data_IF_258981564344
#
_entry.id   IF_258981564344
#
_cell.length_a   1.000
_cell.length_b   1.000
_cell.length_c   1.000
_cell.angle_alpha   90.00
_cell.angle_beta   90.00
_cell.angle_gamma   90.00
#
_symmetry.space_group_name_H-M   'P 1'
#
loop_
_entity.id
_entity.type
_entity.pdbx_description
1 polymer ?
#
# COMPACT_ATOMS: atom_id res chain seq x y z
N UNK A 1 -34.98 -37.30 -51.49
CA UNK A 1 -34.09 -37.87 -50.30
C UNK A 1 -33.27 -36.62 -50.04
N UNK A 2 -33.44 -35.97 -48.87
CA UNK A 2 -32.52 -35.27 -47.96
C UNK A 2 -31.66 -33.92 -49.09
N UNK A 3 -32.11 -33.04 -49.44
CA UNK A 3 -31.05 -31.88 -49.24
C UNK A 3 -30.21 -31.29 -48.24
N UNK A 4 -28.62 -31.65 -48.36
CA UNK A 4 -27.86 -31.21 -47.33
C UNK A 4 -28.20 -29.40 -47.42
N UNK A 5 -28.91 -28.86 -46.31
CA UNK A 5 -28.41 -27.95 -45.63
C UNK A 5 -27.16 -27.48 -45.19
N UNK A 6 -25.91 -27.05 -45.89
CA UNK A 6 -24.57 -26.52 -45.42
C UNK A 6 -25.41 -25.27 -44.77
N UNK A 7 -25.50 -25.59 -42.90
CA UNK A 7 -25.63 -24.52 -42.02
C UNK A 7 -23.95 -24.46 -41.78
N UNK A 8 -23.50 -23.04 -42.84
CA UNK A 8 -22.78 -21.95 -42.30
C UNK A 8 -23.39 -20.64 -42.04
N UNK A 9 -23.83 -20.95 -40.54
CA UNK A 9 -24.45 -20.03 -39.54
C UNK A 9 -23.11 -19.45 -38.84
N UNK A 10 -23.07 -18.44 -39.60
CA UNK A 10 -21.79 -17.11 -39.10
C UNK A 10 -22.92 -16.30 -38.84
N UNK A 11 -24.21 -16.90 -37.45
CA UNK A 11 -25.14 -15.96 -37.12
C UNK A 11 -24.11 -15.10 -36.12
N UNK A 12 -23.92 -13.65 -36.67
CA UNK A 12 -23.74 -12.07 -36.38
C UNK A 12 -24.65 -12.17 -35.29
N UNK A 13 -24.19 -12.47 -34.07
CA UNK A 13 -25.21 -12.25 -33.06
C UNK A 13 -24.56 -10.71 -32.79
N UNK A 14 -25.81 -9.90 -32.34
CA UNK A 14 -26.04 -8.96 -32.11
C UNK A 14 -25.10 -8.19 -31.20
N UNK A 15 -24.59 -6.59 -30.98
CA UNK A 15 -23.78 -6.12 -30.33
C UNK A 15 -24.20 -5.54 -29.23
N UNK A 16 -23.69 -5.04 -28.29
CA UNK A 16 -24.29 -3.68 -27.26
C UNK A 16 -24.79 -2.48 -27.98
N UNK A 17 -26.02 -2.61 -27.55
CA UNK A 17 -27.38 -1.68 -27.71
C UNK A 17 -27.84 -1.51 -29.46
N UNK A 18 -27.69 -2.84 -29.92
CA UNK A 18 -28.39 -3.78 -31.25
C UNK A 18 -30.12 -3.76 -30.46
N UNK A 19 -30.76 -3.68 -31.22
CA UNK A 19 -32.32 -3.79 -31.37
C UNK A 19 -32.45 -5.52 -31.27
N UNK A 20 -33.51 -5.94 -30.22
CA UNK A 20 -33.25 -7.52 -30.58
C UNK A 20 -35.10 -7.86 -29.74
N UNK A 21 -35.37 -9.06 -29.98
CA UNK A 21 -36.48 -9.73 -29.77
C UNK A 21 -36.47 -10.90 -28.83
N UNK A 22 -35.29 -11.54 -28.92
CA UNK A 22 -35.08 -12.21 -27.74
C UNK A 22 -33.48 -12.53 -27.41
N UNK A 23 -33.07 -12.70 -26.33
CA UNK A 23 -31.86 -13.37 -25.96
C UNK A 23 -30.74 -13.97 -26.76
N UNK A 24 -31.22 -14.91 -27.11
CA UNK A 24 -30.08 -15.67 -28.43
C UNK A 24 -29.88 -14.70 -29.58
N UNK A 25 -30.08 -14.04 -29.79
CA UNK A 25 -29.93 -12.68 -30.87
C UNK A 25 -28.73 -12.23 -30.17
N UNK A 26 -28.33 -12.01 -29.14
CA UNK A 26 -27.17 -10.85 -28.40
C UNK A 26 -25.98 -12.34 -28.41
N UNK A 27 -25.05 -11.42 -28.47
CA UNK A 27 -23.95 -11.75 -28.13
C UNK A 27 -23.21 -12.84 -26.73
N UNK A 28 -23.94 -14.27 -26.77
CA UNK A 28 -23.62 -14.91 -25.39
C UNK A 28 -22.03 -15.05 -24.80
N UNK A 29 -20.93 -14.86 -25.92
CA UNK A 29 -19.44 -14.44 -25.46
C UNK A 29 -19.34 -13.28 -24.11
N UNK A 30 -19.98 -12.45 -24.32
CA UNK A 30 -20.47 -11.07 -23.70
C UNK A 30 -21.29 -10.23 -22.45
N UNK A 31 -21.99 -12.04 -22.47
CA UNK A 31 -22.83 -11.74 -21.05
C UNK A 31 -24.02 -10.73 -21.52
N UNK A 32 -24.64 -10.56 -22.54
CA UNK A 32 -25.29 -9.82 -23.25
C UNK A 32 -26.84 -10.75 -23.25
N UNK A 33 -28.14 -9.84 -22.52
CA UNK A 33 -29.54 -9.99 -22.37
C UNK A 33 -30.25 -9.42 -23.73
N UNK A 34 -31.58 -9.67 -23.49
CA UNK A 34 -32.27 -8.73 -24.69
C UNK A 34 -33.71 -8.66 -23.50
N UNK A 35 -33.68 -7.03 -23.49
CA UNK A 35 -34.52 -6.15 -23.10
C UNK A 35 -35.36 -5.43 -23.86
N UNK A 36 -35.29 -5.59 -25.21
CA UNK A 36 -35.65 -4.67 -26.44
C UNK A 36 -34.22 -4.35 -27.43
N UNK A 37 -33.35 -4.07 -26.54
CA UNK A 37 -32.19 -3.97 -27.14
C UNK A 37 -31.10 -5.01 -26.25
N UNK A 38 -29.96 -5.30 -26.78
CA UNK A 38 -28.80 -6.11 -26.17
C UNK A 38 -27.91 -5.66 -25.41
N UNK A 39 -28.25 -5.88 -24.04
CA UNK A 39 -27.75 -5.20 -22.64
C UNK A 39 -26.81 -6.14 -21.64
N UNK A 40 -25.93 -5.31 -21.13
CA UNK A 40 -25.49 -6.57 -20.17
C UNK A 40 -26.11 -7.16 -18.74
N UNK A 41 -26.30 -8.37 -19.05
CA UNK A 41 -27.17 -8.92 -17.85
C UNK A 41 -26.76 -8.74 -16.43
N UNK A 42 -27.64 -9.44 -15.81
CA UNK A 42 -26.96 -9.15 -13.95
C UNK A 42 -26.58 -8.36 -13.34
N UNK A 43 -27.15 -7.12 -13.42
CA UNK A 43 -26.47 -5.45 -13.11
C UNK A 43 -25.24 -5.04 -13.62
N UNK A 44 -24.83 -6.16 -14.27
CA UNK A 44 -22.77 -5.84 -14.87
C UNK A 44 -23.61 -4.15 -15.85
N UNK A 45 -22.55 -3.73 -16.22
CA UNK A 45 -22.00 -2.65 -17.44
C UNK A 45 -21.27 -2.48 -18.72
N UNK A 46 -21.79 -2.18 -19.65
CA UNK A 46 -21.21 -2.43 -20.86
C UNK A 46 -19.50 -1.48 -20.62
N UNK A 47 -18.19 -1.57 -20.53
CA UNK A 47 -17.51 -1.72 -20.44
C UNK A 47 -16.08 -1.85 -22.01
N UNK A 48 -15.93 -1.04 -22.78
CA UNK A 48 -15.14 -0.80 -23.86
C UNK A 48 -16.02 -2.14 -24.76
N UNK A 49 -15.35 -3.27 -24.82
CA UNK A 49 -15.54 -5.01 -25.28
C UNK A 49 -16.37 -5.94 -24.32
N UNK A 50 -16.40 -5.35 -22.99
CA UNK A 50 -16.98 -6.85 -21.83
C UNK A 50 -18.02 -6.37 -21.18
N UNK A 51 -18.96 -6.79 -20.72
CA UNK A 51 -20.01 -6.91 -19.66
C UNK A 51 -19.19 -7.06 -17.76
N UNK A 52 -18.58 -5.91 -17.24
CA UNK A 52 -18.11 -6.37 -16.55
C UNK A 52 -19.15 -5.60 -15.13
N UNK A 53 -18.44 -5.68 -13.91
CA UNK A 53 -19.38 -5.37 -13.00
C UNK A 53 -18.81 -3.71 -12.22
N UNK A 54 -19.91 -3.11 -12.09
CA UNK A 54 -20.10 -1.51 -11.78
C UNK A 54 -18.66 -1.24 -10.58
N UNK A 55 -18.12 0.06 -10.76
CA UNK A 55 -16.95 0.23 -9.86
C UNK A 55 -17.33 0.07 -8.49
N UNK A 56 -16.92 -0.82 -7.25
CA UNK A 56 -16.94 -0.89 -6.29
C UNK A 56 -17.87 -2.35 -6.03
N UNK A 57 -17.55 -2.80 -6.80
CA UNK A 57 -18.73 -4.30 -6.64
C UNK A 57 -17.55 -5.47 -7.72
N UNK A 58 -18.12 -6.58 -7.19
CA UNK A 58 -16.83 -7.86 -7.95
C UNK A 58 -17.97 -8.99 -8.76
N UNK A 59 -17.62 -9.53 -8.70
CA UNK A 59 -18.50 -10.78 -9.61
C UNK A 59 -18.59 -11.89 -8.29
N UNK A 60 -19.61 -12.62 -7.73
CA UNK A 60 -19.51 -13.33 -6.97
C UNK A 60 -20.05 -15.10 -7.75
N UNK A 61 -19.98 -16.30 -7.03
CA UNK A 61 -19.91 -17.40 -7.83
C UNK A 61 -21.45 -17.71 -8.57
N UNK A 62 -22.53 -16.67 -8.20
CA UNK A 62 -23.59 -17.08 -9.05
C UNK A 62 -24.01 -16.14 -10.46
N UNK A 63 -22.50 -15.34 -10.34
CA UNK A 63 -22.32 -14.27 -12.01
C UNK A 63 -23.56 -12.89 -11.70
N UNK A 64 -23.55 -12.49 -10.40
CA UNK A 64 -24.24 -11.54 -9.64
C UNK A 64 -22.96 -10.38 -8.98
N UNK A 65 -23.13 -9.24 -9.74
CA UNK A 65 -22.54 -8.29 -8.80
C UNK A 65 -22.80 -8.14 -7.46
N UNK A 66 -21.71 -8.16 -6.75
CA UNK A 66 -21.92 -7.88 -5.53
C UNK A 66 -20.93 -6.96 -4.80
N UNK A 67 -21.61 -6.02 -3.96
CA UNK A 67 -20.88 -4.79 -3.10
C UNK A 67 -19.21 -5.50 -3.11
N UNK A 68 -18.26 -4.67 -2.97
CA UNK A 68 -16.94 -4.94 -2.77
C UNK A 68 -16.64 -5.10 -1.47
N UNK A 69 -15.82 -5.86 -0.89
CA UNK A 69 -15.65 -6.16 0.88
C UNK A 69 -14.59 -4.72 1.11
N UNK A 70 -14.84 -4.30 2.23
CA UNK A 70 -14.10 -3.11 2.94
C UNK A 70 -12.84 -3.21 3.61
N UNK A 71 -12.09 -2.40 4.30
CA UNK A 71 -11.65 -2.61 4.76
C UNK A 71 -11.20 -3.70 6.13
N UNK A 72 -10.56 -4.69 6.15
CA UNK A 72 -10.29 -5.74 7.34
C UNK A 72 -11.65 -6.90 7.41
N UNK A 73 -12.32 -6.49 6.55
CA UNK A 73 -13.39 -7.81 5.94
C UNK A 73 -12.64 -8.75 5.30
N UNK A 74 -13.23 -10.06 5.91
CA UNK A 74 -12.92 -11.44 5.30
C UNK A 74 -13.02 -11.44 3.62
N UNK A 75 -12.01 -12.61 3.35
CA UNK A 75 -12.14 -12.59 1.58
C UNK A 75 -11.38 -13.79 1.41
N UNK A 76 -11.20 -14.29 0.19
CA UNK A 76 -10.71 -15.62 -0.02
C UNK A 76 -9.29 -15.45 -0.50
N UNK A 77 -8.77 -15.60 -0.59
CA UNK A 77 -6.94 -15.59 -1.01
C UNK A 77 -6.96 -15.67 -2.20
N UNK A 78 -6.36 -14.25 -3.17
CA UNK A 78 -6.22 -14.05 -4.76
C UNK A 78 -7.54 -13.40 -4.84
N UNK A 79 -8.86 -13.69 -4.83
CA UNK A 79 -10.09 -13.03 -4.80
C UNK A 79 -10.09 -11.48 -5.36
N UNK A 80 -10.94 -11.09 -5.85
CA UNK A 80 -11.07 -9.82 -6.31
C UNK A 80 -12.40 -9.20 -5.83
N UNK A 81 -12.71 -10.40 -4.58
CA UNK A 81 -13.65 -9.28 -3.41
C UNK A 81 -13.28 -8.11 -2.96
N UNK A 82 -11.87 -8.01 -3.19
CA UNK A 82 -11.97 -6.34 -1.73
C UNK A 82 -12.47 -5.21 -2.61
N UNK A 83 -12.23 -3.70 -2.16
CA UNK A 83 -12.51 -2.89 -3.18
C UNK A 83 -11.47 -2.34 -4.32
N UNK A 84 -11.36 -2.40 -5.34
CA UNK A 84 -10.44 -2.19 -5.65
C UNK A 84 -9.77 -0.63 -6.17
N UNK A 85 -11.22 -0.27 -6.05
CA UNK A 85 -11.52 1.44 -6.53
C UNK A 85 -11.00 2.47 -5.42
N UNK A 86 -10.59 1.68 -3.78
CA UNK A 86 -9.82 1.70 -2.83
C UNK A 86 -8.69 1.46 -2.93
N UNK A 87 -7.99 0.92 -3.62
CA UNK A 87 -6.87 0.38 -3.94
C UNK A 87 -6.68 -1.12 -2.69
N UNK A 88 -7.47 -1.61 -2.36
CA UNK A 88 -7.41 -2.65 -1.45
C UNK A 88 -7.66 -4.20 -2.09
N UNK A 89 -6.56 -4.62 -1.52
CA UNK A 89 -6.24 -6.36 -2.20
C UNK A 89 -6.36 -7.23 -1.08
N UNK A 90 -7.15 -8.38 -1.42
CA UNK A 90 -6.93 -9.77 -0.13
C UNK A 90 -5.79 -10.37 0.11
N UNK A 91 -5.81 -9.96 1.24
CA UNK A 91 -4.42 -10.53 1.62
C UNK A 91 -4.32 -11.21 3.31
N UNK A 92 -3.68 -12.29 3.30
CA UNK A 92 -3.97 -12.94 4.79
C UNK A 92 -5.69 -13.14 5.32
N UNK A 93 -6.30 -13.15 4.06
CA UNK A 93 -8.05 -13.18 4.49
C UNK A 93 -8.49 -12.78 4.56
N UNK A 94 -8.31 -11.00 4.39
CA UNK A 94 -8.67 -9.97 4.77
C UNK A 94 -8.43 -9.27 3.89
N UNK A 95 -9.48 -7.74 3.61
CA UNK A 95 -9.25 -6.75 2.47
C UNK A 95 -8.39 -5.75 3.16
N UNK A 96 -7.24 -5.63 2.45
CA UNK A 96 -6.27 -4.77 3.33
C UNK A 96 -5.32 -3.29 1.95
N UNK A 97 -4.91 -2.61 2.60
CA UNK A 97 -3.50 -1.98 1.35
C UNK A 97 -2.35 -2.99 1.54
N UNK A 98 -1.94 -2.28 0.41
CA UNK A 98 -0.43 -3.46 0.46
C UNK A 98 0.51 -2.91 1.80
N UNK A 99 0.91 -3.54 2.53
CA UNK A 99 1.81 -3.12 4.00
C UNK A 99 2.85 -2.64 3.06
N UNK A 100 3.50 -2.51 1.80
CA UNK A 100 4.69 -2.52 1.77
C UNK A 100 4.93 -0.94 1.44
N UNK A 101 4.11 -0.97 0.07
CA UNK A 101 3.79 0.34 -0.35
C UNK A 101 2.87 1.57 -0.15
N UNK A 102 1.97 0.94 0.37
CA UNK A 102 0.23 1.61 1.19
C UNK A 102 0.24 1.34 2.39
N UNK A 103 -0.82 2.22 3.05
CA UNK A 103 -1.62 2.38 4.37
C UNK A 103 -3.04 2.95 3.94
N UNK A 104 -3.84 2.37 4.67
CA UNK A 104 -5.16 3.02 4.85
C UNK A 104 -5.21 4.48 5.77
N UNK A 105 -5.90 4.78 4.53
CA UNK A 105 -5.86 6.62 5.09
C UNK A 105 -7.38 6.96 5.25
N UNK A 106 -7.68 6.91 6.67
CA UNK A 106 -8.54 7.23 7.43
C UNK A 106 -9.89 8.24 6.33
N UNK A 107 -9.41 9.39 6.49
CA UNK A 107 -10.19 10.60 5.56
C UNK A 107 -10.23 10.33 4.56
N UNK A 108 -9.07 9.43 3.82
CA UNK A 108 -9.99 9.23 2.19
C UNK A 108 -10.74 8.00 1.89
N UNK A 109 -10.57 7.27 2.78
CA UNK A 109 -11.26 6.02 3.20
C UNK A 109 -11.00 5.09 1.69
N UNK A 110 -9.73 5.27 1.91
CA UNK A 110 -8.64 4.83 0.34
C UNK A 110 -7.26 4.31 0.88
N UNK A 111 -6.94 3.49 0.78
CA UNK A 111 -4.96 3.44 0.56
C UNK A 111 -4.57 3.93 -0.03
N UNK A 112 -3.22 4.97 0.49
CA UNK A 112 -2.32 5.70 -0.06
C UNK A 112 -1.26 5.59 -0.17
N UNK A 113 -0.16 5.44 -0.73
CA UNK A 113 1.05 5.62 -1.12
C UNK A 113 1.47 5.65 0.50
N UNK A 114 2.69 5.03 0.77
CA UNK A 114 3.63 5.12 1.86
C UNK A 114 4.31 6.45 1.40
N UNK A 115 4.82 7.02 3.15
CA UNK A 115 5.16 8.46 3.02
C UNK A 115 6.89 8.27 3.36
N UNK A 116 7.83 8.37 2.39
CA UNK A 116 8.85 8.53 2.21
C UNK A 116 9.75 9.23 3.41
N UNK A 117 10.89 9.29 3.95
CA UNK A 117 11.80 10.01 4.94
C UNK A 117 11.33 11.54 4.39
N UNK A 118 11.52 12.35 5.62
CA UNK A 118 10.87 13.46 5.94
C UNK A 118 9.12 14.16 5.23
N UNK A 119 8.40 13.20 4.74
CA UNK A 119 7.19 13.60 4.32
C UNK A 119 6.41 13.40 5.68
N UNK A 120 5.43 14.21 5.92
CA UNK A 120 4.33 14.89 7.05
C UNK A 120 3.82 13.97 6.92
N UNK A 121 3.81 12.85 8.32
CA UNK A 121 2.81 11.81 9.10
C UNK A 121 1.86 12.14 9.84
N UNK A 122 0.67 11.39 10.21
CA UNK A 122 0.07 11.26 11.21
C UNK A 122 0.37 10.41 12.46
N UNK A 123 0.59 9.00 11.93
CA UNK A 123 0.81 7.82 12.37
C UNK A 123 1.94 7.10 11.47
N UNK A 124 2.74 6.11 12.43
CA UNK A 124 3.70 5.36 12.11
C UNK A 124 3.05 4.39 10.78
N UNK A 125 2.27 3.90 10.78
CA UNK A 125 1.09 3.19 9.79
C UNK A 125 1.25 3.80 8.35
N UNK A 126 1.20 5.50 8.35
CA UNK A 126 1.65 6.41 6.72
C UNK A 126 2.92 5.87 6.77
N UNK A 127 4.21 5.52 6.75
CA UNK A 127 5.27 5.92 6.66
C UNK A 127 6.10 4.20 6.04
N UNK A 128 7.08 4.46 5.68
CA UNK A 128 8.00 3.43 4.79
C UNK A 128 7.66 2.23 6.24
N UNK A 129 7.51 1.08 5.98
CA UNK A 129 7.61 0.21 6.98
C UNK A 129 9.37 0.41 7.75
N UNK A 130 10.40 0.75 7.56
CA UNK A 130 11.18 0.97 8.09
C UNK A 130 12.03 2.13 8.72
N UNK A 131 10.65 3.19 8.50
CA UNK A 131 10.31 4.44 9.24
C UNK A 131 9.34 4.70 10.20
N UNK A 132 9.50 5.26 11.24
CA UNK A 132 8.15 5.75 12.00
C UNK A 132 7.71 7.35 11.81
N UNK A 133 6.52 7.23 12.72
CA UNK A 133 5.73 8.89 12.78
C UNK A 133 6.61 9.45 14.65
N UNK A 134 7.31 9.83 14.37
CA UNK A 134 7.26 10.38 16.15
C UNK A 134 6.68 11.54 16.12
N UNK A 135 6.39 11.30 17.52
CA UNK A 135 5.12 12.03 17.64
C UNK A 135 5.96 13.11 19.20
N UNK A 136 6.86 12.54 19.09
CA UNK A 136 8.00 13.83 20.44
C UNK A 136 8.79 14.32 19.65
N UNK A 137 8.77 15.94 19.93
CA UNK A 137 9.96 17.02 19.66
C UNK A 137 10.95 16.86 19.37
N UNK A 138 11.94 17.11 18.78
CA UNK A 138 13.41 17.17 18.95
C UNK A 138 14.48 15.58 19.22
N UNK A 139 13.77 14.56 18.76
CA UNK A 139 13.88 13.15 18.73
C UNK A 139 14.33 12.92 17.26
N UNK A 140 14.99 14.36 15.99
CA UNK A 140 15.27 14.33 14.75
C UNK A 140 16.44 13.37 14.91
N UNK A 141 16.41 12.34 14.19
CA UNK A 141 17.25 11.33 13.94
C UNK A 141 18.01 11.34 12.77
N UNK A 142 18.62 13.33 12.52
CA UNK A 142 18.73 13.65 11.07
C UNK A 142 20.42 14.72 11.27
N UNK A 143 20.32 15.09 10.24
CA UNK A 143 21.63 16.37 10.35
C UNK A 143 20.84 17.43 10.81
N UNK A 144 19.80 17.86 10.28
CA UNK A 144 19.58 18.57 10.26
C UNK A 144 17.36 18.77 11.29
N UNK A 145 17.46 20.13 12.27
CA UNK A 145 15.91 20.26 12.12
C UNK A 145 15.15 19.70 11.54
N UNK A 146 14.14 18.30 11.39
CA UNK A 146 12.64 18.56 10.72
C UNK A 146 11.90 19.20 11.73
N UNK A 147 10.71 19.63 11.52
CA UNK A 147 9.54 19.21 11.47
C UNK A 147 8.91 18.73 12.50
N UNK A 148 8.17 18.20 13.65
CA UNK A 148 7.79 16.92 14.30
C UNK A 148 6.79 17.12 13.19
N UNK A 149 6.49 15.15 13.47
CA UNK A 149 5.46 14.65 12.73
C UNK A 149 5.66 14.36 11.12
N UNK A 150 7.23 14.13 10.66
CA UNK A 150 7.72 13.76 9.57
C UNK A 150 8.15 11.84 9.59
N UNK A 151 8.06 11.29 8.62
CA UNK A 151 8.93 9.92 8.66
C UNK A 151 10.29 9.93 8.87
N UNK A 152 10.34 9.01 10.15
CA UNK A 152 11.43 9.43 10.04
C UNK A 152 12.47 7.90 10.76
N UNK A 153 13.93 7.48 11.05
CA UNK A 153 14.22 6.45 11.36
C UNK A 153 13.57 6.23 13.12
N UNK A 154 13.79 5.25 13.05
CA UNK A 154 13.97 4.88 14.78
C UNK A 154 15.02 5.52 15.57
N UNK A 155 15.04 6.28 17.06
CA UNK A 155 16.04 6.80 17.80
C UNK A 155 17.66 5.89 17.91
N UNK A 156 16.83 4.56 17.51
CA UNK A 156 17.98 3.75 17.44
C UNK A 156 19.55 3.64 15.79
N UNK A 157 18.40 4.89 15.01
CA UNK A 157 18.97 4.46 13.38
C UNK A 157 19.18 5.67 13.45
N UNK A 158 20.09 6.05 11.98
CA UNK A 158 19.92 7.17 11.37
C UNK A 158 19.65 6.79 9.76
N UNK A 159 18.56 7.88 8.84
CA UNK A 159 18.65 7.64 7.48
C UNK A 159 20.35 8.35 6.87
N UNK A 160 20.27 6.95 5.93
CA UNK A 160 21.38 7.56 5.32
C UNK A 160 20.94 7.31 3.65
N UNK A 161 21.04 8.53 3.26
CA UNK A 161 20.57 8.89 1.48
C UNK A 161 21.23 8.70 0.52
N UNK A 162 22.29 7.75 1.40
CA UNK A 162 22.88 7.05 -0.22
C UNK A 162 22.56 5.56 -0.46
N UNK A 163 21.64 4.36 1.02
CA UNK A 163 21.39 4.01 0.42
C UNK A 163 19.91 3.69 0.45
N UNK A 164 19.32 4.48 1.02
CA UNK A 164 17.80 5.02 1.24
C UNK A 164 17.47 4.06 2.39
N UNK A 165 18.11 3.84 2.96
CA UNK A 165 17.56 3.08 3.92
C UNK A 165 17.82 3.51 5.74
N UNK A 166 16.95 3.35 6.81
CA UNK A 166 17.72 3.13 8.18
C UNK A 166 18.50 2.09 9.16
N UNK A 167 20.20 2.81 8.83
CA UNK A 167 20.97 1.97 9.31
C UNK A 167 21.04 2.27 10.87
N UNK A 168 21.65 1.58 11.37
CA UNK A 168 22.03 1.07 13.07
C UNK A 168 23.15 2.36 13.59
N UNK A 169 22.68 3.01 14.20
CA UNK A 169 23.64 4.10 15.23
C UNK A 169 24.53 3.05 15.98
N UNK A 170 25.86 3.89 15.62
CA UNK A 170 27.32 3.30 16.47
C UNK A 170 26.82 3.33 17.98
N UNK A 171 27.18 2.17 18.74
CA UNK A 171 27.41 2.14 19.96
C UNK A 171 28.79 2.93 20.37
N UNK A 172 29.23 2.99 21.62
CA UNK A 172 30.24 3.21 22.49
C UNK A 172 31.62 2.97 21.75
N UNK A 173 32.48 3.64 21.50
CA UNK A 173 33.36 2.88 20.63
C UNK A 173 33.54 2.34 18.97
N UNK A 174 32.75 2.62 18.50
CA UNK A 174 32.11 2.38 17.06
C UNK A 174 32.58 3.40 15.90
N UNK A 175 33.04 3.16 15.52
CA UNK A 175 33.36 3.99 14.13
C UNK A 175 32.22 4.86 13.57
N UNK A 176 32.66 6.17 13.35
CA UNK A 176 31.75 7.36 12.82
C UNK A 176 33.24 8.12 12.20
N UNK A 177 32.43 9.24 11.46
CA UNK A 177 32.61 10.18 10.78
C UNK A 177 32.17 11.36 11.63
N UNK A 178 33.58 12.25 11.94
CA UNK A 178 33.59 13.72 12.37
C UNK A 178 32.64 14.73 12.47
N UNK A 179 31.98 14.48 10.94
CA UNK A 179 31.35 15.75 10.83
C UNK A 179 29.34 14.79 10.31
N UNK A 180 29.96 13.49 11.03
CA UNK A 180 28.37 13.12 11.18
C UNK A 180 28.05 12.33 12.55
N UNK A 181 27.51 13.09 13.44
CA UNK A 181 27.50 12.68 14.61
C UNK A 181 26.30 12.21 14.89
N UNK A 182 25.21 12.19 13.95
CA UNK A 182 23.94 11.69 13.80
C UNK A 182 24.11 10.46 13.73
N UNK A 183 25.60 9.79 13.22
CA UNK A 183 25.84 8.25 13.20
C UNK A 183 26.14 7.21 14.75
N UNK A 184 26.12 8.09 15.54
CA UNK A 184 26.31 7.78 17.38
C UNK A 184 24.70 7.43 17.70
N UNK A 185 24.76 6.86 18.47
CA UNK A 185 23.55 6.87 19.68
C UNK A 185 23.26 7.97 19.83
N UNK A 186 22.18 8.61 20.27
CA UNK A 186 21.59 9.78 20.82
C UNK A 186 22.47 10.45 22.32
N UNK A 187 23.02 9.81 22.86
CA UNK A 187 23.72 10.26 24.06
C UNK A 187 25.59 10.33 24.18
N UNK A 188 26.00 9.80 22.48
CA UNK A 188 27.00 9.67 22.14
C UNK A 188 27.42 10.94 21.21
N UNK A 189 28.84 11.31 20.92
CA UNK A 189 29.35 12.25 19.62
C UNK A 189 30.16 11.91 18.70
N UNK A 190 30.64 11.84 18.02
CA UNK A 190 31.74 11.34 17.43
C UNK A 190 32.76 11.87 17.49
N UNK A 191 33.84 11.51 18.14
CA UNK A 191 35.59 11.84 18.67
C UNK A 191 36.13 11.09 17.86
N UNK A 192 37.09 11.53 17.44
CA UNK A 192 38.29 11.14 16.47
C UNK A 192 37.86 9.95 15.66
N UNK A 193 36.79 9.82 14.86
CA UNK A 193 36.32 9.05 14.28
C UNK A 193 35.74 7.79 14.71
N UNK A 194 35.77 7.38 16.31
CA UNK A 194 34.73 6.87 17.40
C UNK A 194 33.57 7.72 18.13
N UNK A 195 32.69 6.79 18.16
CA UNK A 195 31.82 7.48 19.14
C UNK A 195 32.02 7.88 20.91
N UNK A 196 31.66 8.36 21.22
CA UNK A 196 32.23 8.90 22.80
C UNK A 196 31.91 9.44 23.46
N UNK A 197 31.58 9.36 25.19
CA UNK A 197 30.89 10.35 25.42
C UNK A 197 31.25 11.84 26.27
N UNK A 198 30.29 12.66 25.86
CA UNK A 198 30.84 14.12 26.04
C UNK A 198 31.81 14.34 26.67
N UNK A 199 32.61 15.40 26.89
CA UNK A 199 34.06 15.70 27.56
C UNK A 199 33.17 15.78 29.11
N UNK A 200 32.61 16.30 29.27
CA UNK A 200 31.84 16.39 30.70
C UNK A 200 31.43 14.77 31.48
N UNK A 201 31.55 14.24 30.51
CA UNK A 201 30.76 12.81 31.05
C UNK A 201 31.84 11.09 30.87
N UNK A 202 32.38 10.30 31.46
CA UNK A 202 32.62 9.06 31.44
C UNK A 202 31.38 8.15 31.07
N UNK A 203 31.85 6.47 30.09
CA UNK A 203 31.63 6.09 29.61
C UNK A 203 31.06 5.07 30.77
N UNK A 204 29.79 4.49 31.79
CA UNK A 204 30.00 3.66 32.66
C UNK A 204 28.99 2.57 31.93
N UNK A 205 30.22 0.72 31.92
CA UNK A 205 29.26 -0.82 31.04
C UNK A 205 28.37 -1.12 31.78
N UNK A 206 28.12 -0.55 33.26
CA UNK A 206 27.18 -1.42 33.61
C UNK A 206 25.60 -0.58 33.69
N UNK A 207 25.94 0.67 33.23
CA UNK A 207 24.62 1.50 32.71
C UNK A 207 24.21 1.40 31.29
N UNK A 208 25.10 1.09 30.34
CA UNK A 208 25.13 1.28 29.18
C UNK A 208 25.09 2.89 28.49
N UNK A 209 25.57 4.10 29.48
CA UNK A 209 25.48 5.30 28.65
C UNK A 209 26.49 5.99 29.81
N UNK A 210 26.56 7.11 28.97
CA UNK A 210 27.44 8.52 29.96
C UNK A 210 26.62 8.64 30.75
N UNK A 211 27.99 9.20 32.01
CA UNK A 211 27.36 9.55 33.35
C UNK A 211 28.53 10.62 33.80
N UNK A 212 27.83 11.68 34.58
CA UNK A 212 28.86 13.09 34.73
C UNK A 212 29.77 12.25 35.24
N UNK A 213 30.98 12.92 34.85
CA UNK A 213 32.77 12.59 35.93
C UNK A 213 32.54 13.33 36.99
N UNK A 214 32.67 13.06 38.05
CA UNK A 214 32.77 13.22 39.45
C UNK A 214 33.69 13.51 39.93
#
# INVERSE_FOLDING_TARGET
MHSRLKSTDSSTYLSYNQSCTASNQCDPSVDFTCTGTCTCSNSKVWNISTCVCPAGTFLNSSNLCQTAYTVNQSCTMGSNQCDSTKNLYCNNSRCQCDYTTKYWNINFQACKSRLNYTEMCVSDSDCLPTLICPTVPGVCNCSQFLPDLVCNCDNTKYYDSTTSQCVNRASYGGSCSVSANYTCLLTLYCNTGTCACPTSTTWVVANTACVASG
#
